data_IF_042026507572
#
_entry.id   IF_042026507572
#
_cell.length_a   1.000
_cell.length_b   1.000
_cell.length_c   1.000
_cell.angle_alpha   90.00
_cell.angle_beta   90.00
_cell.angle_gamma   90.00
#
_symmetry.space_group_name_H-M   'P 1'
#
loop_
_entity.id
_entity.type
_entity.pdbx_description
1 polymer ?
#
# COMPACT_ATOMS: atom_id res chain seq x y z
N UNK A 1 14.21 -9.95 -2.95
CA UNK A 1 13.63 -9.35 -4.50
C UNK A 1 13.14 -7.72 -3.53
N UNK A 2 13.57 -6.67 -3.79
CA UNK A 2 13.11 -5.86 -3.54
C UNK A 2 12.63 -4.07 -4.13
N UNK A 3 12.14 -3.27 -3.45
CA UNK A 3 11.61 -2.12 -4.19
C UNK A 3 12.58 -0.98 -3.21
N UNK A 4 13.18 0.50 -3.91
CA UNK A 4 13.92 1.69 -3.30
C UNK A 4 13.51 2.78 -3.96
N UNK A 5 13.41 3.85 -2.61
CA UNK A 5 12.67 5.27 -3.43
C UNK A 5 13.92 6.17 -3.71
N UNK A 6 15.47 5.73 -2.61
CA UNK A 6 16.22 6.54 -2.61
C UNK A 6 16.14 8.15 -2.01
N UNK A 7 16.36 8.71 -2.84
CA UNK A 7 16.63 10.47 -2.56
C UNK A 7 14.89 10.97 -2.74
N UNK A 8 14.02 10.08 -3.17
CA UNK A 8 12.65 10.35 -3.95
C UNK A 8 11.62 11.27 -2.45
N UNK A 9 10.86 12.17 -2.60
CA UNK A 9 9.80 12.20 -1.60
C UNK A 9 8.85 10.97 -1.33
N UNK A 10 8.98 9.84 -1.85
CA UNK A 10 7.57 9.18 -2.09
C UNK A 10 8.41 7.84 -0.43
N UNK A 11 8.00 7.61 -0.15
CA UNK A 11 7.46 6.07 1.26
C UNK A 11 5.87 5.27 0.49
N UNK A 12 6.71 3.94 1.36
CA UNK A 12 5.37 3.54 1.20
C UNK A 12 4.63 3.56 2.27
N UNK A 13 3.15 3.25 1.93
CA UNK A 13 2.19 3.85 2.75
C UNK A 13 1.72 2.90 3.92
N UNK A 14 1.78 3.03 5.19
CA UNK A 14 1.70 1.80 6.58
C UNK A 14 0.37 1.66 6.29
N UNK A 15 -0.67 2.39 5.82
CA UNK A 15 -2.07 2.27 6.39
C UNK A 15 -2.79 1.59 5.40
N UNK A 16 -2.00 1.92 3.47
CA UNK A 16 -3.02 1.50 2.72
C UNK A 16 -1.97 0.31 2.12
N UNK A 17 -1.37 -0.50 2.64
CA UNK A 17 -0.81 -1.83 1.79
C UNK A 17 -0.55 -2.44 2.97
N UNK A 18 -0.42 -3.81 2.27
CA UNK A 18 -0.25 -4.86 3.24
C UNK A 18 0.54 -6.23 2.62
N UNK A 19 1.24 -7.13 3.12
CA UNK A 19 2.18 -7.75 2.71
C UNK A 19 1.30 -9.03 2.38
N UNK A 20 1.70 -9.62 1.47
CA UNK A 20 1.16 -10.69 0.95
C UNK A 20 2.04 -11.91 0.39
N UNK A 21 2.19 -13.19 1.04
CA UNK A 21 2.75 -14.03 0.52
C UNK A 21 2.03 -15.64 0.18
N UNK A 22 1.69 -15.80 -1.23
CA UNK A 22 1.33 -16.82 -1.67
C UNK A 22 2.35 -18.21 -1.65
N UNK A 23 1.47 -19.26 -1.31
CA UNK A 23 2.56 -20.40 -1.40
C UNK A 23 2.48 -20.94 0.43
N UNK A 24 3.35 -21.65 0.58
CA UNK A 24 3.91 -22.69 1.61
C UNK A 24 5.11 -22.65 2.56
N UNK A 25 5.37 -22.18 3.46
CA UNK A 25 6.41 -21.40 3.72
C UNK A 25 6.47 -20.13 5.13
N UNK A 26 7.40 -20.13 4.47
CA UNK A 26 7.45 -17.71 5.40
C UNK A 26 8.03 -17.55 4.48
N UNK A 27 7.51 -16.24 4.66
CA UNK A 27 7.76 -14.78 3.86
C UNK A 27 8.25 -13.62 4.74
N UNK A 28 9.47 -13.24 4.52
CA UNK A 28 9.93 -11.83 5.72
C UNK A 28 10.48 -10.88 4.80
N UNK A 29 10.00 -9.79 4.62
CA UNK A 29 10.25 -8.18 4.75
C UNK A 29 11.39 -7.77 5.66
N UNK A 30 12.38 -7.49 5.37
CA UNK A 30 13.04 -6.32 5.43
C UNK A 30 13.98 -5.16 5.36
N UNK A 31 14.37 -4.92 5.78
CA UNK A 31 15.30 -3.59 5.81
C UNK A 31 16.88 -3.54 4.47
N UNK A 32 17.34 -2.67 4.27
CA UNK A 32 19.02 -2.97 3.68
C UNK A 32 19.96 -3.28 4.40
N UNK A 33 19.54 -3.32 6.22
CA UNK A 33 20.48 -3.58 7.15
C UNK A 33 20.16 -4.80 7.24
N UNK A 34 18.97 -5.35 7.24
CA UNK A 34 19.08 -6.65 7.28
C UNK A 34 17.87 -7.08 8.80
N UNK A 35 17.70 -5.69 9.05
CA UNK A 35 16.51 -5.67 10.25
C UNK A 35 15.07 -6.25 9.47
N UNK A 36 14.44 -7.30 10.25
CA UNK A 36 12.81 -7.53 9.85
C UNK A 36 11.87 -6.68 10.31
N UNK A 37 11.51 -6.33 8.93
CA UNK A 37 10.21 -5.32 9.10
C UNK A 37 8.74 -6.19 9.41
N UNK A 38 8.20 -6.91 8.72
CA UNK A 38 7.21 -8.05 8.88
C UNK A 38 7.83 -9.07 8.59
N UNK A 39 6.22 -10.08 8.86
CA UNK A 39 6.75 -11.41 7.71
C UNK A 39 5.19 -12.11 8.03
N UNK A 40 5.27 -13.49 7.56
CA UNK A 40 3.62 -14.22 7.63
C UNK A 40 4.48 -15.62 7.17
N UNK A 41 3.69 -16.36 7.47
CA UNK A 41 3.81 -18.14 7.11
C UNK A 41 2.57 -18.58 6.82
N UNK A 42 2.81 -19.20 6.24
CA UNK A 42 1.41 -20.31 5.44
C UNK A 42 1.80 -21.87 5.47
N UNK A 43 1.08 -22.85 5.78
CA UNK A 43 1.25 -24.08 5.91
C UNK A 43 0.25 -24.74 4.48
N UNK A 44 0.35 -25.94 3.89
CA UNK A 44 -0.41 -25.96 2.98
C UNK A 44 -0.97 -27.32 3.24
N UNK A 45 -1.89 -27.60 3.91
CA UNK A 45 -3.18 -28.95 4.17
C UNK A 45 -3.56 -29.67 2.89
N UNK A 46 -3.56 -30.96 2.80
CA UNK A 46 -4.15 -31.51 2.17
C UNK A 46 -5.60 -31.66 2.43
N UNK A 47 -5.88 -31.82 3.27
CA UNK A 47 -7.53 -31.98 3.84
C UNK A 47 -8.09 -30.51 4.31
N UNK A 48 -9.20 -30.79 3.56
CA UNK A 48 -10.46 -29.63 3.84
C UNK A 48 -10.03 -28.15 3.04
N UNK A 49 -11.26 -28.06 2.17
CA UNK A 49 -11.85 -26.70 1.81
C UNK A 49 -11.59 -25.75 3.11
N UNK A 50 -10.67 -25.59 3.58
CA UNK A 50 -10.27 -23.93 4.24
C UNK A 50 -10.82 -23.10 3.25
N UNK A 51 -11.36 -22.23 3.66
CA UNK A 51 -11.41 -20.54 3.09
C UNK A 51 -10.61 -20.03 2.08
N UNK A 52 -10.77 -20.40 0.78
CA UNK A 52 -9.29 -20.10 0.01
C UNK A 52 -9.99 -19.28 -0.86
N UNK A 53 -10.60 -18.49 0.11
CA UNK A 53 -11.27 -16.71 0.11
C UNK A 53 -10.76 -16.10 1.10
N UNK A 54 -10.13 -16.49 2.15
CA UNK A 54 -9.83 -15.65 3.26
C UNK A 54 -7.91 -16.00 3.55
N UNK A 55 -7.26 -15.45 3.07
CA UNK A 55 -5.71 -15.17 3.06
C UNK A 55 -4.90 -15.42 4.43
N UNK A 56 -5.34 -16.38 5.02
CA UNK A 56 -4.57 -16.29 6.29
C UNK A 56 -3.97 -18.12 7.12
N UNK A 57 -2.94 -18.17 6.29
CA UNK A 57 -2.07 -19.25 6.70
C UNK A 57 -2.21 -20.87 6.17
N UNK A 58 -2.83 -20.60 5.21
CA UNK A 58 -3.61 -22.14 4.72
C UNK A 58 -3.22 -21.72 3.10
N UNK A 59 -2.05 -21.99 2.15
CA UNK A 59 -1.88 -21.84 0.80
C UNK A 59 -1.58 -20.02 0.75
N UNK A 60 -2.05 -19.15 1.43
CA UNK A 60 -1.57 -18.03 1.19
C UNK A 60 -1.33 -17.18 3.04
N UNK A 61 -0.74 -16.16 2.98
CA UNK A 61 -0.92 -15.21 4.34
C UNK A 61 -0.86 -14.00 3.43
N UNK A 62 -1.58 -13.16 4.65
CA UNK A 62 -1.44 -11.46 4.20
C UNK A 62 -1.06 -10.94 6.02
N UNK A 63 -0.38 -9.53 5.76
CA UNK A 63 -0.35 -9.05 6.80
C UNK A 63 -0.09 -7.49 6.73
N UNK A 64 -0.07 -6.34 7.80
CA UNK A 64 -0.14 -5.33 7.62
C UNK A 64 1.26 -4.98 8.03
N UNK A 65 2.11 -3.53 6.96
CA UNK A 65 3.09 -3.25 7.83
C UNK A 65 2.90 -2.34 8.70
N UNK A 66 4.02 -2.32 9.55
CA UNK A 66 3.86 -1.73 10.87
C UNK A 66 4.56 -0.03 10.90
N UNK A 67 5.25 0.18 9.59
CA UNK A 67 5.97 1.75 9.74
C UNK A 67 5.58 2.22 7.72
N UNK A 68 5.99 3.62 8.01
CA UNK A 68 6.32 3.90 6.33
C UNK A 68 7.68 3.36 6.00
N UNK A 69 8.18 2.90 5.11
CA UNK A 69 9.08 2.56 4.29
C UNK A 69 9.21 3.40 3.13
N UNK A 70 10.76 2.92 2.71
CA UNK A 70 11.64 3.84 1.95
C UNK A 70 11.93 2.91 0.81
N UNK A 71 12.88 1.52 1.66
CA UNK A 71 12.68 0.56 1.15
C UNK A 71 12.67 -0.67 1.53
N UNK A 72 12.34 -1.87 1.12
CA UNK A 72 11.93 -3.08 1.44
C UNK A 72 12.66 -3.80 0.66
N UNK A 73 13.09 -5.53 1.25
CA UNK A 73 13.83 -6.27 0.61
C UNK A 73 12.74 -7.64 1.68
N UNK A 74 12.01 -8.55 0.42
CA UNK A 74 11.47 -9.59 0.56
C UNK A 74 12.36 -10.98 0.85
N UNK A 75 12.91 -12.20 1.73
CA UNK A 75 13.64 -12.90 1.74
C UNK A 75 11.86 -13.73 1.79
N UNK A 76 12.20 -15.40 1.18
CA UNK A 76 11.04 -16.52 1.22
C UNK A 76 12.34 -17.98 2.12
N UNK A 77 11.69 -18.25 2.67
CA UNK A 77 12.00 -19.60 3.65
C UNK A 77 11.06 -21.12 3.63
N UNK A 78 11.83 -21.60 3.97
CA UNK A 78 10.39 -23.12 4.21
C UNK A 78 10.94 -23.94 3.23
N UNK A 79 10.81 -25.45 3.19
CA UNK A 79 11.10 -26.71 2.97
C UNK A 79 10.04 -26.74 1.26
N UNK A 80 11.59 -26.98 0.46
CA UNK A 80 11.14 -27.03 -0.87
C UNK A 80 10.30 -28.42 -1.44
N UNK A 81 9.87 -29.32 -0.41
CA UNK A 81 9.77 -30.66 -0.88
C UNK A 81 7.80 -30.60 -1.56
N UNK A 82 7.51 -29.31 -1.04
CA UNK A 82 6.14 -29.11 -2.16
C UNK A 82 6.48 -28.35 -3.31
N UNK A 83 6.21 -28.85 -4.80
CA UNK A 83 6.27 -28.24 -5.73
C UNK A 83 5.42 -27.58 -6.21
N UNK A 84 5.41 -26.12 -5.13
CA UNK A 84 4.02 -25.16 -6.12
C UNK A 84 5.19 -23.64 -6.21
N UNK A 85 4.79 -22.89 -6.84
CA UNK A 85 5.12 -21.32 -7.12
C UNK A 85 4.62 -20.53 -5.90
N UNK A 86 5.95 -19.89 -5.36
CA UNK A 86 5.90 -18.89 -4.17
C UNK A 86 6.25 -17.74 -4.42
N UNK A 87 5.11 -16.87 -3.96
CA UNK A 87 5.16 -15.54 -4.11
C UNK A 87 5.09 -14.59 -3.37
N UNK A 88 5.77 -13.30 -2.83
CA UNK A 88 5.26 -12.36 -1.87
C UNK A 88 5.48 -10.92 -2.67
N UNK A 89 5.08 -10.14 -1.90
CA UNK A 89 4.73 -8.88 -2.52
C UNK A 89 3.70 -7.77 -1.60
N UNK A 90 4.50 -6.63 -1.93
CA UNK A 90 3.28 -5.30 -1.52
C UNK A 90 2.23 -4.79 -2.25
N UNK A 91 1.20 -5.10 -1.68
CA UNK A 91 0.20 -4.84 -2.46
C UNK A 91 -0.78 -3.73 -1.78
N UNK A 92 -1.70 -2.58 -2.55
CA UNK A 92 -2.32 -1.41 -2.15
C UNK A 92 -3.47 -2.91 -1.04
N UNK A 93 -3.90 -2.13 -0.04
CA UNK A 93 -4.95 -2.44 0.96
C UNK A 93 -6.71 -1.99 0.60
N UNK A 94 -6.76 -2.30 -0.43
CA UNK A 94 -8.81 -1.77 -0.60
C UNK A 94 -9.60 -1.83 0.54
N UNK A 95 -9.34 -2.81 1.79
CA UNK A 95 -10.07 -2.23 2.93
C UNK A 95 -9.57 -1.16 3.31
N UNK A 96 -8.91 0.02 3.29
CA UNK A 96 -8.50 1.07 3.93
C UNK A 96 -9.34 2.15 3.45
N UNK A 97 -10.02 2.49 2.62
CA UNK A 97 -10.99 3.06 1.60
C UNK A 97 -12.34 2.74 1.98
N UNK A 98 -12.91 1.50 2.92
CA UNK A 98 -14.30 1.28 2.75
C UNK A 98 -14.67 2.09 4.35
N UNK A 99 -15.46 3.27 4.36
CA UNK A 99 -15.93 4.25 4.76
C UNK A 99 -17.14 4.53 4.68
N UNK A 100 -18.05 4.14 3.47
CA UNK A 100 -19.35 4.32 3.13
C UNK A 100 -19.28 3.45 2.40
N UNK A 101 -20.71 2.82 2.55
CA UNK A 101 -21.70 1.89 2.00
C UNK A 101 -21.24 -0.20 2.03
N UNK A 102 -22.72 -0.41 2.62
CA UNK A 102 -22.89 -1.47 2.57
C UNK A 102 -22.71 -2.51 1.50
N UNK A 103 -21.48 -3.25 1.54
CA UNK A 103 -21.80 -4.75 0.78
C UNK A 103 -21.24 -4.83 -0.38
N UNK A 104 -19.50 -5.78 -0.22
CA UNK A 104 -19.22 -6.36 -1.60
C UNK A 104 -17.88 -6.34 -1.98
N UNK A 105 -17.17 -6.18 -1.12
CA UNK A 105 -15.70 -6.49 -1.61
C UNK A 105 -14.95 -7.20 -0.80
N UNK A 106 -15.21 -8.20 0.13
CA UNK A 106 -14.82 -9.11 0.60
C UNK A 106 -14.58 -10.42 0.07
N UNK A 107 -13.56 -10.22 -1.03
CA UNK A 107 -12.86 -11.54 -1.61
C UNK A 107 -11.41 -11.12 -2.51
N UNK A 108 -10.48 -11.78 -1.46
CA UNK A 108 -8.91 -11.89 -1.57
C UNK A 108 -8.54 -12.51 -2.85
N UNK A 109 -9.65 -12.82 -3.48
CA UNK A 109 -9.58 -13.65 -4.99
C UNK A 109 -9.07 -12.64 -6.60
N UNK A 110 -8.57 -11.57 -5.93
CA UNK A 110 -8.10 -10.18 -6.79
C UNK A 110 -6.50 -10.90 -7.30
N UNK A 111 -5.78 -11.74 -7.59
CA UNK A 111 -4.56 -12.37 -7.33
C UNK A 111 -5.06 -13.29 -8.66
N UNK A 112 -6.19 -13.83 -8.51
CA UNK A 112 -6.67 -14.66 -9.92
C UNK A 112 -7.46 -14.29 -11.24
N UNK A 113 -7.59 -12.82 -11.14
CA UNK A 113 -8.48 -12.27 -11.86
C UNK A 113 -7.31 -11.06 -12.97
N UNK A 114 -6.58 -11.67 -13.77
CA UNK A 114 -6.36 -11.04 -14.92
C UNK A 114 -5.63 -9.60 -15.29
N UNK A 115 -4.90 -9.29 -14.13
CA UNK A 115 -3.78 -8.08 -14.45
C UNK A 115 -2.51 -8.71 -14.01
N UNK A 116 -1.46 -9.00 -14.33
CA UNK A 116 -0.10 -8.81 -13.66
C UNK A 116 0.64 -7.71 -13.50
N UNK A 117 -0.38 -7.03 -12.49
CA UNK A 117 0.22 -5.63 -12.63
C UNK A 117 -0.37 -5.50 -10.78
N UNK A 118 0.77 -5.20 -9.67
CA UNK A 118 0.92 -5.35 -8.43
C UNK A 118 0.74 -3.53 -7.91
N UNK A 119 0.04 -3.06 -7.89
CA UNK A 119 -0.48 -1.50 -7.03
C UNK A 119 -0.32 -1.21 -5.75
N UNK A 120 0.55 -0.62 -5.66
CA UNK A 120 1.06 0.22 -4.51
C UNK A 120 0.58 1.22 -3.78
N UNK A 121 0.47 1.52 -2.96
CA UNK A 121 -0.26 3.01 -2.53
C UNK A 121 1.48 4.07 -1.63
N UNK A 122 2.15 4.73 -2.08
CA UNK A 122 2.90 5.66 -1.54
C UNK A 122 2.07 6.96 -0.75
N UNK A 123 2.90 7.41 -0.29
CA UNK A 123 2.78 8.68 0.61
C UNK A 123 4.08 9.76 0.22
N UNK A 124 3.56 10.74 -0.08
CA UNK A 124 4.88 12.19 -0.25
C UNK A 124 5.03 12.82 0.86
N UNK A 125 6.36 13.11 0.94
CA UNK A 125 6.78 14.06 1.84
C UNK A 125 6.86 15.87 1.16
N UNK A 126 6.04 16.33 2.05
CA UNK A 126 6.04 17.87 1.53
C UNK A 126 6.91 18.81 2.58
N UNK A 127 7.17 19.67 2.35
CA UNK A 127 8.15 20.80 3.56
C UNK A 127 7.57 21.99 3.31
N UNK A 128 7.40 22.83 4.24
CA UNK A 128 7.83 24.15 4.37
C UNK A 128 8.02 25.10 3.32
N UNK A 129 9.53 24.38 2.39
CA UNK A 129 10.06 25.08 1.27
C UNK A 129 9.33 25.10 0.02
N UNK A 130 8.31 23.97 -0.13
CA UNK A 130 7.45 23.48 -0.75
C UNK A 130 5.99 24.06 -0.95
N UNK A 131 6.01 25.13 -1.90
CA UNK A 131 5.02 26.02 -2.04
C UNK A 131 3.51 25.42 -2.45
N UNK A 132 2.72 24.88 -1.71
CA UNK A 132 1.73 23.83 -1.47
C UNK A 132 0.59 24.79 -1.35
N UNK A 133 -0.18 24.80 -1.59
CA UNK A 133 -1.90 25.33 -1.03
C UNK A 133 -3.12 24.74 -1.56
N UNK A 134 -3.34 23.79 -0.45
CA UNK A 134 -4.65 23.32 -0.50
C UNK A 134 -5.86 24.21 -1.09
N UNK A 135 -6.94 23.03 -1.43
CA UNK A 135 -7.95 23.27 -1.55
C UNK A 135 -9.10 24.80 -1.39
N UNK A 136 -9.60 25.57 -1.71
CA UNK A 136 -9.85 26.21 -1.23
C UNK A 136 -9.13 27.60 -0.19
N UNK A 137 -8.05 27.44 0.13
CA UNK A 137 -6.76 27.90 0.65
C UNK A 137 -7.54 27.65 2.28
N UNK A 138 -7.62 25.89 1.82
CA UNK A 138 -7.67 25.26 3.48
C UNK A 138 -6.07 25.08 4.16
N UNK A 139 -5.96 25.50 5.29
CA UNK A 139 -4.87 25.11 6.12
C UNK A 139 -4.33 23.95 5.54
N UNK A 140 -2.98 23.76 5.30
CA UNK A 140 -2.57 22.19 5.84
C UNK A 140 -2.01 21.97 6.59
N UNK A 141 -2.29 20.68 7.07
CA UNK A 141 -2.14 19.72 8.13
C UNK A 141 -0.39 19.85 8.53
N UNK A 142 0.06 19.52 9.27
CA UNK A 142 1.41 18.72 9.69
C UNK A 142 1.03 17.24 10.71
N UNK A 143 2.07 16.31 9.81
CA UNK A 143 1.79 15.07 10.65
C UNK A 143 3.38 14.57 10.65
N UNK A 144 3.19 13.52 11.56
CA UNK A 144 4.70 13.13 11.56
C UNK A 144 4.74 11.47 11.48
N UNK A 145 4.93 11.02 10.64
CA UNK A 145 5.30 9.56 9.80
C UNK A 145 6.36 8.85 11.13
N UNK A 146 6.32 8.05 11.27
CA UNK A 146 6.82 6.83 11.97
C UNK A 146 7.45 6.08 11.20
N UNK A 147 8.92 6.16 11.49
CA UNK A 147 9.78 5.47 10.66
C UNK A 147 9.99 4.34 11.10
N UNK A 148 10.57 3.15 10.44
CA UNK A 148 10.89 1.55 11.28
C UNK A 148 12.63 1.90 11.96
N UNK A 149 13.49 3.06 11.74
CA UNK A 149 14.66 3.14 12.20
C UNK A 149 14.14 3.73 13.33
N UNK A 150 12.73 3.96 14.14
CA UNK A 150 12.84 4.97 14.93
C UNK A 150 12.74 6.40 14.92
N UNK A 151 13.00 6.90 13.98
CA UNK A 151 13.07 8.68 13.64
C UNK A 151 11.33 8.56 12.93
N UNK A 152 11.37 10.27 12.92
CA UNK A 152 10.02 10.49 12.54
C UNK A 152 10.56 11.72 11.63
N UNK A 153 9.79 11.58 10.61
CA UNK A 153 9.64 12.46 9.38
C UNK A 153 8.40 13.55 9.10
N UNK A 154 8.48 14.69 9.57
CA UNK A 154 7.82 15.87 9.68
C UNK A 154 7.11 15.99 8.45
N UNK A 155 5.61 16.46 7.47
CA UNK A 155 5.13 16.45 6.48
C UNK A 155 3.95 16.94 6.40
N UNK A 156 3.93 18.00 5.50
CA UNK A 156 2.42 18.50 5.34
C UNK A 156 1.55 17.89 4.16
N UNK A 157 0.27 17.74 4.75
CA UNK A 157 -1.14 17.40 4.25
C UNK A 157 -1.74 18.10 3.86
N UNK A 158 -2.91 17.95 2.69
CA UNK A 158 -3.81 18.80 2.67
C UNK A 158 -5.28 17.68 2.73
N UNK A 159 -5.79 17.94 3.49
CA UNK A 159 -7.35 17.25 3.74
C UNK A 159 -8.18 18.32 3.31
N UNK A 160 -9.48 17.29 2.55
CA UNK A 160 -10.80 17.48 2.72
C UNK A 160 -11.68 16.70 2.55
N UNK A 161 -12.51 16.37 3.75
CA UNK A 161 -13.49 15.68 3.66
C UNK A 161 -14.76 15.93 2.85
N UNK A 162 -15.01 16.98 1.96
CA UNK A 162 -15.58 17.18 1.49
C UNK A 162 -15.76 16.90 0.04
N UNK A 163 -14.25 17.02 -0.51
CA UNK A 163 -14.23 16.29 -1.88
C UNK A 163 -14.34 14.97 -2.02
N UNK A 164 -15.36 14.50 -3.18
CA UNK A 164 -15.06 13.27 -3.65
C UNK A 164 -14.13 12.72 -4.28
N UNK A 165 -13.72 14.32 -5.68
CA UNK A 165 -12.53 14.00 -6.18
C UNK A 165 -11.47 14.90 -6.67
N UNK A 166 -10.55 14.96 -7.35
CA UNK A 166 -9.85 15.26 -7.62
C UNK A 166 -8.36 15.70 -6.57
N UNK A 167 -7.69 16.29 -6.40
CA UNK A 167 -6.35 16.58 -5.77
C UNK A 167 -6.57 17.55 -4.31
N UNK A 168 -6.62 17.52 -3.39
CA UNK A 168 -6.50 18.26 -2.24
C UNK A 168 -5.08 19.13 -2.00
N UNK A 169 -4.21 19.33 -2.92
CA UNK A 169 -3.12 19.96 -2.77
C UNK A 169 -2.89 20.80 -3.71
N UNK A 170 -4.35 21.76 -4.64
CA UNK A 170 -4.15 22.44 -5.54
C UNK A 170 -5.29 23.36 -5.14
N UNK A 171 -5.28 24.49 -5.26
CA UNK A 171 -6.74 25.64 -4.79
C UNK A 171 -7.79 25.06 -5.71
N UNK A 172 -8.05 24.74 -6.84
CA UNK A 172 -9.29 24.76 -7.39
C UNK A 172 -9.14 23.10 -7.75
N UNK A 173 -8.07 22.22 -6.82
CA UNK A 173 -7.53 20.85 -7.33
C UNK A 173 -9.40 20.09 -6.74
N UNK A 174 -9.84 20.19 -5.77
CA UNK A 174 -10.80 19.62 -4.86
C UNK A 174 -12.30 20.33 -6.08
N UNK A 175 -12.75 18.72 -6.28
CA UNK A 175 -14.51 19.12 -6.65
C UNK A 175 -15.00 18.16 -6.26
N UNK A 176 -16.30 18.62 -6.00
CA UNK A 176 -17.46 17.97 -5.58
C UNK A 176 -17.90 17.84 -6.96
N UNK A 177 -18.56 16.53 -7.43
CA UNK A 177 -19.46 15.71 -8.07
C UNK A 177 -19.39 14.89 -7.81
N UNK A 178 -20.70 14.42 -7.97
CA UNK A 178 -22.15 13.58 -7.78
C UNK A 178 -21.49 12.77 -9.03
N UNK A 179 -20.11 12.28 -9.43
CA UNK A 179 -20.51 11.14 -10.84
C UNK A 179 -19.10 11.12 -11.40
N UNK A 180 -18.21 10.35 -10.88
CA UNK A 180 -16.53 9.41 -11.41
C UNK A 180 -15.87 10.06 -12.00
N UNK A 181 -14.46 10.08 -11.73
CA UNK A 181 -13.40 9.18 -12.13
C UNK A 181 -12.48 10.48 -13.09
N UNK A 182 -11.21 11.34 -12.75
CA UNK A 182 -9.74 11.69 -13.17
C UNK A 182 -8.76 11.09 -12.78
N UNK A 183 -7.99 11.30 -14.35
CA UNK A 183 -6.87 10.94 -14.63
C UNK A 183 -5.15 12.05 -13.84
N UNK A 184 -4.00 11.71 -13.04
CA UNK A 184 -3.38 13.04 -13.13
C UNK A 184 -1.77 12.76 -13.95
N UNK A 185 -1.91 13.84 -14.81
CA UNK A 185 -0.80 13.86 -15.90
C UNK A 185 0.82 14.91 -15.19
N UNK A 186 2.15 14.35 -14.71
CA UNK A 186 3.03 15.56 -14.17
C UNK A 186 4.09 15.15 -15.56
N UNK A 187 3.82 16.13 -15.53
CA UNK A 187 5.63 16.49 -16.88
C UNK A 187 5.88 15.65 -17.91
N UNK A 188 4.56 15.37 -18.22
CA UNK A 188 4.61 14.41 -19.65
C UNK A 188 5.28 12.81 -19.64
N UNK A 189 5.12 12.17 -18.26
CA UNK A 189 5.03 11.03 -18.17
C UNK A 189 3.65 10.83 -17.05
N UNK A 190 2.97 9.04 -18.08
CA UNK A 190 1.52 9.13 -17.29
C UNK A 190 1.99 8.69 -15.83
N UNK A 191 1.67 8.53 -14.60
CA UNK A 191 1.67 7.91 -13.64
C UNK A 191 0.22 7.56 -12.82
N UNK A 192 -0.15 6.32 -13.22
CA UNK A 192 -1.31 5.89 -12.59
C UNK A 192 -1.24 6.05 -10.79
N UNK A 193 -1.82 6.58 -9.94
CA UNK A 193 -2.29 7.14 -8.81
C UNK A 193 -3.67 6.82 -8.59
N UNK A 194 -4.05 5.30 -8.74
CA UNK A 194 -5.39 5.59 -7.93
C UNK A 194 -5.91 5.74 -6.50
N UNK A 195 -6.16 6.68 -6.11
CA UNK A 195 -6.86 6.73 -4.53
C UNK A 195 -7.97 7.04 -5.03
N UNK A 196 -8.70 5.24 -4.52
CA UNK A 196 -10.00 5.74 -4.54
C UNK A 196 -10.64 5.72 -3.28
#
# INVERSE_FOLDING_TARGET
MGVEFGSSPFWFSKSHNKFVFEGCGTASMHMDNGSIITGCSSTCRHDTLGDRNNCFGNGCCQTAIPHYLKSYNINLTGLIEEKGCRSAFLVEDETSYEKSDEGRFSNPSIVRRKTSVIVMSLMWTLKDSDQVTCCYNYPYERILMDMFNGTTVDTLICYNEWSTEGTPYLVDGCKFDNGKYLLFVIHGKFFYMFVL
#
